data_IF_194114653383
#
_entry.id   IF_194114653383
#
_cell.length_a   1.000
_cell.length_b   1.000
_cell.length_c   1.000
_cell.angle_alpha   90.00
_cell.angle_beta   90.00
_cell.angle_gamma   90.00
#
_symmetry.space_group_name_H-M   'P 1'
#
loop_
_entity.id
_entity.type
_entity.pdbx_description
1 polymer ?
#
# COMPACT_ATOMS: atom_id res chain seq x y z
N UNK A 1 3.47 6.88 -7.89
CA UNK A 1 3.24 7.63 -6.40
C UNK A 1 2.13 8.91 -6.83
N UNK A 2 2.20 9.79 -8.28
CA UNK A 2 0.75 9.90 -8.61
C UNK A 2 -0.38 9.19 -8.81
N UNK A 3 -0.64 7.79 -8.88
CA UNK A 3 -1.67 7.02 -9.08
C UNK A 3 -2.31 7.46 -7.89
N UNK A 4 -1.40 7.22 -6.75
CA UNK A 4 -2.11 6.76 -5.47
C UNK A 4 -2.85 7.68 -5.04
N UNK A 5 -2.20 9.22 -5.24
CA UNK A 5 -2.68 10.33 -5.14
C UNK A 5 -3.86 10.74 -5.97
N UNK A 6 -4.37 10.26 -6.90
CA UNK A 6 -5.13 10.42 -7.18
C UNK A 6 -6.66 9.07 -6.83
N UNK A 7 -6.15 8.62 -6.64
CA UNK A 7 -7.31 6.94 -6.63
C UNK A 7 -6.54 6.37 -5.72
N UNK A 8 -6.34 6.56 -3.75
CA UNK A 8 -6.32 5.91 -2.84
C UNK A 8 -6.23 4.81 -2.27
N UNK A 9 -7.39 4.58 -3.05
CA UNK A 9 -7.89 2.59 -3.31
C UNK A 9 -7.35 2.02 -4.15
N UNK A 10 -6.40 2.48 -4.88
CA UNK A 10 -5.82 1.42 -6.33
C UNK A 10 -5.01 0.42 -5.42
N UNK A 11 -4.72 0.57 -4.32
CA UNK A 11 -4.13 -0.80 -3.80
C UNK A 11 -5.03 -1.83 -3.49
N UNK A 12 -4.40 -3.10 -3.07
CA UNK A 12 -5.81 -4.09 -3.03
C UNK A 12 -5.94 -3.96 -1.46
N UNK A 13 -6.60 -3.87 -0.52
CA UNK A 13 -7.27 -3.68 0.36
C UNK A 13 -7.32 -5.14 1.42
N UNK A 14 -6.08 -5.33 2.12
CA UNK A 14 -6.37 -6.58 3.51
C UNK A 14 -7.41 -6.53 4.00
N UNK A 15 -7.31 -7.95 4.35
CA UNK A 15 -8.28 -7.98 5.12
C UNK A 15 -7.71 -8.86 6.99
N UNK A 16 -8.95 -8.97 7.79
CA UNK A 16 -8.11 -9.61 9.00
C UNK A 16 -7.33 -8.44 10.01
N UNK A 17 -6.67 -9.42 10.76
CA UNK A 17 -5.54 -7.96 11.80
C UNK A 17 -4.58 -6.83 10.51
N UNK A 18 -4.88 -7.34 9.03
CA UNK A 18 -4.38 -5.91 8.20
C UNK A 18 -5.18 -5.19 7.99
N UNK A 19 -6.59 -5.22 8.39
CA UNK A 19 -7.93 -4.18 8.02
C UNK A 19 -7.12 -2.99 7.79
N UNK A 20 -7.07 -2.24 6.66
CA UNK A 20 -7.00 -0.54 6.96
C UNK A 20 -6.07 -0.66 5.92
N UNK A 21 -4.89 -1.56 5.70
CA UNK A 21 -3.71 -1.51 4.76
C UNK A 21 -4.25 -1.87 3.21
N UNK A 22 -3.76 -0.72 2.58
CA UNK A 22 -3.70 -1.18 1.19
C UNK A 22 -2.42 -1.51 0.79
N UNK A 23 -1.89 -2.22 -0.21
CA UNK A 23 -0.94 -2.94 -1.38
C UNK A 23 -1.03 -2.65 -2.41
N UNK A 24 -0.15 -1.44 -3.22
CA UNK A 24 -0.20 -1.26 -3.88
C UNK A 24 1.16 -1.91 -4.89
N UNK A 25 0.65 -2.92 -5.96
CA UNK A 25 2.33 -3.54 -6.78
C UNK A 25 2.51 -2.34 -8.00
N UNK A 26 3.55 -2.13 -8.07
CA UNK A 26 4.43 -1.63 -9.53
C UNK A 26 6.12 -2.20 -9.84
N UNK A 27 5.71 -1.11 -11.09
CA UNK A 27 7.02 -1.93 -11.61
C UNK A 27 8.36 -0.56 -11.73
N UNK A 28 9.57 -1.28 -11.19
CA UNK A 28 10.53 -0.13 -11.27
C UNK A 28 11.94 -0.91 -11.68
N UNK A 29 12.13 -0.37 -12.87
CA UNK A 29 13.52 -1.22 -13.14
C UNK A 29 13.53 -2.79 -13.84
N UNK A 30 12.11 -3.23 -13.98
CA UNK A 30 11.48 -4.07 -14.17
C UNK A 30 11.23 -5.42 -13.19
N UNK A 31 11.66 -4.71 -12.18
CA UNK A 31 11.45 -5.24 -10.47
C UNK A 31 10.06 -5.21 -9.93
N UNK A 32 9.18 -6.28 -9.80
CA UNK A 32 8.53 -5.72 -8.94
C UNK A 32 8.27 -5.50 -7.47
N UNK A 33 8.09 -4.18 -7.26
CA UNK A 33 8.00 -3.08 -5.68
C UNK A 33 6.67 -3.63 -5.27
N UNK A 34 6.38 -3.72 -4.14
CA UNK A 34 5.09 -3.69 -3.08
C UNK A 34 5.55 -2.62 -1.99
N UNK A 35 4.08 -1.84 -2.18
CA UNK A 35 4.32 -0.62 -0.87
C UNK A 35 3.09 -1.03 -0.71
N UNK A 36 3.05 -1.50 0.95
CA UNK A 36 1.77 -1.14 2.07
C UNK A 36 1.72 -0.06 2.22
N UNK A 37 0.30 0.67 2.68
CA UNK A 37 0.57 1.97 3.05
C UNK A 37 -1.65 2.12 4.05
N UNK A 38 -1.05 3.07 4.71
CA UNK A 38 -2.75 2.95 5.45
C UNK A 38 -3.10 4.31 5.07
N UNK A 39 -4.35 4.16 4.94
CA UNK A 39 -5.27 5.79 4.46
C UNK A 39 -5.81 6.40 6.20
N UNK A 40 -5.47 7.48 6.29
CA UNK A 40 -5.88 8.58 7.69
C UNK A 40 -6.83 9.32 7.14
N UNK A 41 -8.00 9.37 7.69
CA UNK A 41 -8.89 9.97 7.54
C UNK A 41 -10.54 9.56 6.79
N UNK A 42 -11.27 10.39 6.25
CA UNK A 42 -12.28 9.82 5.42
C UNK A 42 -12.39 9.09 4.29
N UNK A 43 -13.11 7.65 4.57
CA UNK A 43 -13.24 6.79 3.01
C UNK A 43 -13.07 7.55 1.81
N UNK A 44 -13.88 8.64 1.27
CA UNK A 44 -14.16 9.41 0.04
C UNK A 44 -13.12 9.56 0.01
N UNK A 45 -12.07 10.74 0.78
CA UNK A 45 -11.22 11.52 0.34
C UNK A 45 -10.05 11.41 1.94
N UNK A 46 -9.12 10.65 1.73
CA UNK A 46 -8.29 10.34 2.80
C UNK A 46 -7.35 11.64 2.94
N UNK A 47 -7.15 12.44 4.31
CA UNK A 47 -6.14 13.29 4.77
C UNK A 47 -5.26 13.06 4.32
N UNK A 48 -4.39 11.88 4.88
CA UNK A 48 -3.33 11.70 4.73
C UNK A 48 -2.98 9.84 4.42
N UNK A 49 -1.54 9.80 3.67
CA UNK A 49 -1.38 8.43 3.44
C UNK A 49 0.19 8.04 4.26
N UNK A 50 0.08 6.78 5.12
CA UNK A 50 1.16 6.77 5.64
C UNK A 50 1.97 5.54 5.72
N UNK A 51 3.27 5.77 4.93
CA UNK A 51 3.93 4.49 4.16
C UNK A 51 3.78 3.61 5.66
N UNK A 52 3.77 2.12 5.02
CA UNK A 52 3.92 1.14 6.13
C UNK A 52 5.47 0.49 5.86
N UNK A 53 4.95 0.29 4.16
CA UNK A 53 6.61 -0.66 4.05
C UNK A 53 6.65 -0.70 2.31
N UNK A 54 7.92 -0.59 2.45
CA UNK A 54 8.35 -0.46 0.70
C UNK A 54 9.31 -1.84 0.42
N UNK A 55 9.11 -2.77 -0.79
CA UNK A 55 10.10 -3.63 -0.72
C UNK A 55 9.70 -4.68 -2.03
N UNK A 56 10.37 -5.53 -2.33
CA UNK A 56 10.56 -6.82 -3.31
C UNK A 56 9.53 -7.44 -2.58
N UNK A 57 9.11 -8.77 -3.21
CA UNK A 57 7.70 -9.37 -3.09
C UNK A 57 8.19 -10.58 -2.27
N UNK A 58 9.56 -11.02 -1.83
CA UNK A 58 9.96 -11.55 -0.72
C UNK A 58 10.44 -10.94 0.19
N UNK A 59 10.73 -9.76 0.52
CA UNK A 59 10.81 -9.05 1.62
C UNK A 59 9.85 -8.92 2.73
N UNK A 60 8.87 -8.49 1.34
CA UNK A 60 6.97 -7.61 2.26
C UNK A 60 6.77 -8.36 3.21
N UNK A 61 6.37 -9.78 3.05
CA UNK A 61 5.75 -10.92 3.81
C UNK A 61 6.25 -11.09 4.89
N UNK A 62 7.55 -10.82 5.09
CA UNK A 62 8.61 -11.25 6.41
C UNK A 62 8.67 -10.80 7.28
N UNK A 63 8.16 -9.21 7.52
CA UNK A 63 8.12 -8.07 8.23
C UNK A 63 6.71 -8.29 8.75
N UNK A 64 5.38 -9.15 8.27
CA UNK A 64 4.45 -8.79 8.40
C UNK A 64 4.00 -10.04 9.33
N UNK A 65 4.95 -10.77 9.63
CA UNK A 65 4.28 -12.04 10.93
C UNK A 65 4.75 -11.76 12.47
#
# INVERSE_FOLDING_TARGET
>A
MREIMTKPKIGEAKKGDLAGVFVHKFKVNKQDVLLSYALIGPDAAPDELVLLALGSHEGFYRDMR
#
